data_IF_506431074262
#
_entry.id   IF_506431074262
#
_cell.length_a   1.000
_cell.length_b   1.000
_cell.length_c   1.000
_cell.angle_alpha   90.00
_cell.angle_beta   90.00
_cell.angle_gamma   90.00
#
_symmetry.space_group_name_H-M   'P 1'
#
loop_
_entity.id
_entity.type
_entity.pdbx_description
1 polymer ?
#
# COMPACT_ATOMS: atom_id res chain seq x y z
N UNK A 1 9.20 25.24 -0.63
CA UNK A 1 8.31 25.21 0.46
C UNK A 1 7.54 24.60 -0.22
N UNK A 2 6.59 23.55 0.19
CA UNK A 2 5.74 22.66 -0.30
C UNK A 2 4.56 22.40 -0.78
N UNK A 3 3.81 23.95 -0.23
CA UNK A 3 2.25 24.19 -0.48
C UNK A 3 2.13 25.56 -0.71
N UNK A 4 1.40 26.14 -1.57
CA UNK A 4 1.52 27.75 -1.93
C UNK A 4 0.17 27.37 -0.90
N UNK A 5 -1.19 26.35 -1.36
CA UNK A 5 -2.21 26.65 -0.98
C UNK A 5 -1.81 26.75 0.86
N UNK A 6 -1.44 25.61 1.41
CA UNK A 6 -0.83 25.86 2.85
C UNK A 6 -0.29 27.52 3.33
N UNK A 7 0.44 27.57 3.10
CA UNK A 7 1.49 28.69 3.39
C UNK A 7 0.12 29.79 3.54
N UNK A 8 -0.73 29.75 2.40
CA UNK A 8 -1.62 31.51 2.06
C UNK A 8 -2.84 31.13 2.88
N UNK A 9 -2.94 29.76 3.21
CA UNK A 9 -4.74 29.15 4.17
C UNK A 9 -3.94 29.51 5.76
N UNK A 10 -2.02 29.35 5.58
CA UNK A 10 -1.54 29.25 7.18
C UNK A 10 -1.96 30.44 7.64
N UNK A 11 -1.63 31.37 6.37
CA UNK A 11 -0.93 33.09 6.90
C UNK A 11 -1.96 33.82 6.02
N UNK A 12 -2.71 34.25 6.27
CA UNK A 12 -3.97 35.28 5.85
C UNK A 12 -4.40 36.11 6.56
N UNK A 13 -4.63 37.26 5.47
CA UNK A 13 -4.84 38.71 6.23
C UNK A 13 -6.17 38.84 7.09
N UNK A 14 -6.85 37.99 6.89
CA UNK A 14 -8.35 37.84 7.59
C UNK A 14 -7.94 37.26 8.78
N UNK A 15 -6.93 37.04 8.95
CA UNK A 15 -6.73 36.27 10.54
C UNK A 15 -6.92 37.19 11.68
N UNK A 16 -6.98 36.94 12.91
CA UNK A 16 -6.46 37.86 14.20
C UNK A 16 -5.56 37.07 14.90
N UNK A 17 -4.66 38.18 15.37
CA UNK A 17 -3.66 37.67 15.77
C UNK A 17 -4.00 36.83 17.17
N UNK A 18 -2.96 35.99 17.57
CA UNK A 18 -3.08 35.24 18.76
C UNK A 18 -3.11 36.61 19.93
N UNK A 19 -3.23 36.22 20.99
CA UNK A 19 -2.33 37.21 22.65
C UNK A 19 -1.28 37.60 22.67
N UNK A 20 -0.98 38.63 23.10
CA UNK A 20 0.47 38.74 23.47
C UNK A 20 0.87 37.61 24.10
N UNK A 21 1.97 37.42 23.51
CA UNK A 21 2.94 35.97 24.48
C UNK A 21 2.50 34.90 24.13
N UNK A 22 1.60 34.88 22.88
CA UNK A 22 1.43 33.33 22.89
C UNK A 22 2.68 33.10 22.24
N UNK A 23 2.74 31.37 22.23
CA UNK A 23 3.70 30.90 21.38
C UNK A 23 3.33 30.69 19.45
N UNK A 24 2.32 30.84 19.15
CA UNK A 24 1.56 30.96 17.82
C UNK A 24 1.46 32.26 17.07
N UNK A 25 1.33 32.66 16.13
CA UNK A 25 0.56 33.62 15.28
C UNK A 25 -0.74 34.00 15.41
N UNK A 26 -1.85 32.52 15.52
CA UNK A 26 -2.73 32.45 15.46
C UNK A 26 -3.40 31.53 16.40
N UNK A 27 -4.27 32.02 17.05
CA UNK A 27 -5.42 30.61 18.23
C UNK A 27 -5.76 29.82 16.90
N UNK A 28 -5.83 28.32 16.82
CA UNK A 28 -6.43 27.23 15.73
C UNK A 28 -7.70 26.80 16.40
N UNK A 29 -8.40 26.08 15.79
CA UNK A 29 -9.65 25.35 16.06
C UNK A 29 -9.73 24.41 14.93
N UNK A 30 -10.37 22.89 15.45
CA UNK A 30 -10.81 22.19 14.24
C UNK A 30 -12.31 22.26 14.28
N UNK A 31 -12.27 21.55 13.15
CA UNK A 31 -13.79 21.84 12.17
C UNK A 31 -13.98 21.27 11.57
N UNK A 32 -15.58 20.54 11.64
CA UNK A 32 -15.87 18.93 10.60
C UNK A 32 -16.78 19.85 9.76
N UNK A 33 -16.17 18.72 8.53
CA UNK A 33 -17.18 18.94 7.69
C UNK A 33 -18.35 19.68 7.59
N UNK A 34 -19.25 20.09 6.59
CA UNK A 34 -20.91 19.71 6.93
C UNK A 34 -21.43 18.68 6.71
N UNK A 35 -20.74 17.63 5.90
CA UNK A 35 -21.35 16.28 5.45
C UNK A 35 -21.12 15.51 6.28
N UNK A 36 -19.87 15.43 7.48
CA UNK A 36 -19.33 14.74 8.85
C UNK A 36 -18.50 13.89 8.01
N UNK A 37 -18.20 14.35 6.68
CA UNK A 37 -16.87 13.10 5.46
C UNK A 37 -15.79 13.39 5.96
N UNK A 38 -15.05 14.32 6.77
CA UNK A 38 -13.80 15.07 6.47
C UNK A 38 -13.81 16.43 8.10
N UNK A 39 -12.71 16.20 8.24
CA UNK A 39 -12.26 17.65 8.80
C UNK A 39 -10.88 18.81 8.81
N UNK A 40 -10.42 20.06 9.28
CA UNK A 40 -9.67 20.79 8.89
C UNK A 40 -9.42 21.31 9.95
N UNK A 41 -8.30 21.93 10.22
CA UNK A 41 -8.22 23.61 11.37
C UNK A 41 -7.88 25.02 10.50
N UNK A 42 -8.99 25.64 11.60
CA UNK A 42 -9.25 26.81 11.07
C UNK A 42 -8.66 27.62 12.25
N UNK A 43 -8.41 29.14 11.81
CA UNK A 43 -8.65 29.94 12.89
C UNK A 43 -9.57 30.39 13.41
N UNK A 44 -9.29 30.67 14.88
CA UNK A 44 -10.57 30.78 16.18
C UNK A 44 -11.26 31.79 15.72
N UNK A 45 -10.31 32.85 14.29
CA UNK A 45 -11.26 33.70 14.19
C UNK A 45 -12.08 34.16 13.38
N UNK A 46 -12.10 32.83 12.65
CA UNK A 46 -12.73 32.59 11.31
C UNK A 46 -13.97 31.44 10.99
N UNK A 47 -14.16 30.99 12.61
CA UNK A 47 -14.89 29.86 13.09
C UNK A 47 -16.31 30.62 12.29
N UNK A 48 -17.12 29.78 11.56
CA UNK A 48 -18.31 29.81 10.84
C UNK A 48 -19.58 29.38 12.11
N UNK A 49 -19.67 29.93 12.63
CA UNK A 49 -20.89 29.53 13.63
C UNK A 49 -20.80 28.47 15.02
N UNK A 50 -21.51 28.57 15.83
CA UNK A 50 -21.09 27.52 16.98
C UNK A 50 -20.51 26.15 16.51
N UNK A 51 -18.92 25.64 16.23
CA UNK A 51 -18.73 24.84 15.63
C UNK A 51 -19.56 23.67 17.05
N UNK A 52 -19.80 22.25 15.93
CA UNK A 52 -19.46 21.67 16.40
C UNK A 52 -18.06 21.04 16.98
N UNK A 53 -17.36 22.04 18.23
CA UNK A 53 -15.98 21.74 18.81
C UNK A 53 -16.24 20.27 19.03
N UNK A 54 -15.51 19.62 18.62
CA UNK A 54 -14.98 18.65 19.13
C UNK A 54 -14.24 18.44 20.25
N UNK A 55 -15.16 18.64 21.14
CA UNK A 55 -14.40 18.45 22.85
C UNK A 55 -14.02 16.64 22.65
N UNK A 56 -12.71 16.67 21.98
CA UNK A 56 -12.16 15.08 22.85
C UNK A 56 -12.12 14.38 21.13
N UNK A 57 -11.28 15.15 20.11
CA UNK A 57 -10.74 14.19 18.81
C UNK A 57 -9.88 12.93 19.64
N UNK A 58 -9.72 11.85 19.23
CA UNK A 58 -8.71 10.81 19.78
C UNK A 58 -7.02 11.32 19.49
N UNK A 59 -6.13 10.99 19.86
CA UNK A 59 -4.65 11.65 19.65
C UNK A 59 -4.25 10.94 18.03
N UNK A 60 -4.81 10.26 17.44
CA UNK A 60 -4.58 9.93 16.67
C UNK A 60 -4.93 11.08 15.29
N UNK A 61 -5.81 11.22 15.50
CA UNK A 61 -6.64 12.50 14.14
C UNK A 61 -5.05 13.46 14.44
N UNK A 62 -4.72 13.84 15.69
CA UNK A 62 -3.81 15.09 15.95
C UNK A 62 -2.36 14.60 15.42
N UNK A 63 -2.19 12.91 15.45
CA UNK A 63 -1.20 12.42 15.14
C UNK A 63 -0.76 12.60 13.16
N UNK A 64 -2.20 12.62 12.99
CA UNK A 64 -2.29 12.11 11.51
C UNK A 64 -1.97 13.98 10.67
N UNK A 65 -2.47 14.79 11.71
CA UNK A 65 -1.86 16.11 11.02
C UNK A 65 -0.73 16.70 11.11
N UNK A 66 0.11 15.84 12.45
CA UNK A 66 1.51 16.62 13.19
C UNK A 66 1.95 15.58 11.97
N UNK A 67 2.18 14.19 11.49
CA UNK A 67 2.44 13.78 10.41
C UNK A 67 2.24 14.57 9.10
N UNK A 68 1.58 14.96 8.75
CA UNK A 68 1.31 15.77 7.47
C UNK A 68 2.14 17.07 7.81
N UNK A 69 2.68 17.87 8.71
CA UNK A 69 3.35 18.78 8.78
C UNK A 69 4.79 18.28 8.87
N UNK A 70 5.25 17.09 9.43
CA UNK A 70 6.46 16.65 9.44
C UNK A 70 6.94 16.14 7.97
N UNK A 71 5.86 15.79 7.04
CA UNK A 71 6.11 15.99 5.71
C UNK A 71 6.27 17.22 4.83
N UNK A 72 5.96 17.80 5.12
CA UNK A 72 6.11 19.00 4.77
C UNK A 72 7.51 19.86 5.00
N UNK A 73 7.85 19.56 6.15
CA UNK A 73 9.22 20.15 6.70
C UNK A 73 10.15 18.85 6.43
N UNK A 74 10.18 17.70 5.74
CA UNK A 74 10.80 16.53 5.61
C UNK A 74 11.46 15.43 7.17
N UNK A 75 10.52 15.64 8.02
CA UNK A 75 10.89 15.07 8.77
C UNK A 75 10.06 13.68 8.82
N UNK A 76 11.25 12.76 9.17
CA UNK A 76 10.56 11.48 9.08
C UNK A 76 9.68 11.15 10.57
N UNK A 77 9.31 9.99 9.91
CA UNK A 77 8.37 9.32 11.43
C UNK A 77 7.96 8.03 11.03
N UNK A 78 7.95 7.14 11.89
CA UNK A 78 7.61 6.42 12.29
C UNK A 78 5.80 5.74 11.68
N UNK A 79 5.23 5.18 10.32
CA UNK A 79 4.03 5.12 10.04
C UNK A 79 3.41 4.21 9.97
N UNK A 80 2.40 3.52 9.96
CA UNK A 80 1.04 2.73 9.37
C UNK A 80 0.45 2.62 9.33
N UNK A 81 -0.60 1.86 8.39
CA UNK A 81 -1.18 1.73 6.91
C UNK A 81 -2.43 2.48 7.58
N UNK A 82 -3.15 2.34 8.54
CA UNK A 82 -3.95 3.62 9.58
C UNK A 82 -3.90 4.62 9.13
N UNK A 83 -2.43 5.21 9.98
CA UNK A 83 -2.29 6.73 9.74
C UNK A 83 -1.94 6.98 8.33
N UNK A 84 -0.99 6.21 7.18
CA UNK A 84 -0.98 6.79 6.47
C UNK A 84 -2.16 6.82 5.79
N UNK A 85 -3.20 6.17 5.50
CA UNK A 85 -4.80 6.68 4.52
C UNK A 85 -5.24 8.14 5.15
N UNK A 86 -5.51 8.37 6.65
CA UNK A 86 -5.39 9.65 7.33
C UNK A 86 -4.82 10.98 6.81
N UNK A 87 -3.21 10.20 7.17
CA UNK A 87 -2.27 11.43 6.23
C UNK A 87 -2.61 11.56 4.87
N UNK A 88 -3.12 10.83 3.81
CA UNK A 88 -3.41 10.84 2.47
C UNK A 88 -4.69 12.09 1.99
N UNK A 89 -5.39 12.14 2.93
CA UNK A 89 -6.50 12.74 2.74
C UNK A 89 -6.19 14.03 3.50
N UNK A 90 -5.40 13.88 4.76
CA UNK A 90 -5.15 15.33 4.71
C UNK A 90 -4.28 16.37 4.09
N UNK A 91 -3.39 15.20 3.11
CA UNK A 91 -2.22 15.77 2.62
C UNK A 91 -2.95 16.50 1.01
N UNK A 92 -3.91 15.63 0.63
CA UNK A 92 -4.80 16.20 -0.33
C UNK A 92 -5.56 17.00 -0.23
N UNK A 93 -6.68 17.36 1.06
CA UNK A 93 -7.30 18.58 1.47
C UNK A 93 -5.52 19.65 1.28
N UNK A 94 -5.26 19.88 1.66
CA UNK A 94 -3.61 21.05 2.26
C UNK A 94 -2.81 21.19 1.14
N UNK A 95 -3.62 20.54 -0.22
CA UNK A 95 -2.69 20.47 -1.39
C UNK A 95 -0.96 19.95 -1.49
N UNK A 96 -0.57 18.82 -0.72
CA UNK A 96 0.94 18.46 -0.33
C UNK A 96 0.92 17.30 -0.23
N UNK A 97 0.00 16.53 -1.07
CA UNK A 97 0.30 15.21 -1.76
C UNK A 97 1.86 14.90 -2.28
N UNK A 98 2.36 15.77 -2.87
CA UNK A 98 3.70 15.68 -3.69
C UNK A 98 5.00 15.79 -2.18
N UNK A 99 4.61 16.42 -1.01
CA UNK A 99 5.54 16.32 -0.02
C UNK A 99 5.29 15.41 0.86
N UNK A 100 4.19 14.63 0.94
CA UNK A 100 3.99 13.70 1.55
C UNK A 100 4.46 12.11 1.09
N UNK A 101 4.29 12.14 -0.11
CA UNK A 101 4.94 10.99 -0.90
C UNK A 101 6.16 11.01 -1.05
N UNK A 102 7.29 12.15 -1.26
CA UNK A 102 8.47 12.56 -0.95
C UNK A 102 9.37 11.91 0.18
N UNK A 103 8.31 12.52 1.49
CA UNK A 103 8.91 11.78 2.62
C UNK A 103 9.06 10.43 3.09
N UNK A 104 7.49 9.48 2.19
CA UNK A 104 7.76 8.20 2.55
C UNK A 104 8.43 7.45 2.30
N UNK A 105 9.42 7.62 1.67
CA UNK A 105 11.18 6.79 2.20
C UNK A 105 11.58 6.97 2.70
N UNK A 106 11.74 8.10 3.31
CA UNK A 106 12.39 8.20 4.96
C UNK A 106 11.59 7.37 5.94
N UNK A 107 9.98 7.43 6.03
CA UNK A 107 9.24 7.03 6.49
C UNK A 107 8.84 5.42 6.84
N UNK A 108 9.31 5.11 5.82
CA UNK A 108 9.10 3.56 5.37
C UNK A 108 10.51 2.69 5.65
N UNK A 109 11.93 3.59 5.72
CA UNK A 109 12.96 3.30 6.76
C UNK A 109 12.94 3.29 8.04
N UNK A 110 11.92 4.26 8.81
CA UNK A 110 11.56 3.98 10.33
C UNK A 110 10.97 2.96 10.41
N UNK A 111 10.03 2.18 9.66
CA UNK A 111 9.02 1.45 9.90
C UNK A 111 8.91 0.12 9.24
N UNK A 112 10.59 -0.57 9.63
CA UNK A 112 10.49 -1.78 9.23
C UNK A 112 9.87 -3.16 9.33
N UNK A 113 8.61 -2.42 9.75
CA UNK A 113 7.36 -4.01 9.75
C UNK A 113 5.92 -2.99 9.69
N UNK A 114 6.23 -2.68 8.76
CA UNK A 114 5.04 -1.69 8.02
C UNK A 114 3.70 -2.96 7.15
N UNK A 115 3.24 -2.95 7.67
CA UNK A 115 2.03 -3.81 7.41
C UNK A 115 1.41 -4.16 5.97
N UNK A 116 1.97 -4.71 5.17
CA UNK A 116 1.62 -4.85 3.91
C UNK A 116 0.51 -5.09 3.25
N UNK A 117 -0.24 -6.30 5.05
CA UNK A 117 -1.14 -7.41 4.52
C UNK A 117 -2.46 -6.02 4.31
N UNK A 118 -2.68 -4.57 4.60
CA UNK A 118 -3.56 -3.25 4.53
C UNK A 118 -3.87 -3.32 3.21
N UNK A 119 -2.65 -3.80 2.12
CA UNK A 119 -2.49 -3.26 0.91
C UNK A 119 -4.07 -2.92 0.07
N UNK A 120 -5.17 -3.56 0.19
CA UNK A 120 -6.45 -3.33 -0.31
C UNK A 120 -7.25 -1.88 0.57
N UNK A 121 -6.84 -1.67 1.65
CA UNK A 121 -7.12 -0.21 2.31
C UNK A 121 -5.85 0.68 2.22
N UNK A 122 -4.72 0.32 1.48
CA UNK A 122 -3.52 1.46 1.21
C UNK A 122 -3.66 1.96 -0.49
N UNK A 123 -3.88 0.84 -1.33
CA UNK A 123 -3.71 1.16 -3.05
C UNK A 123 -4.51 2.37 -3.34
N UNK A 124 -5.40 2.96 -2.89
CA UNK A 124 -5.77 3.81 -3.35
C UNK A 124 -5.19 5.45 -2.60
N UNK A 125 -4.74 5.25 -1.69
CA UNK A 125 -3.90 6.05 -1.07
C UNK A 125 -2.62 6.20 -1.46
N UNK A 126 -1.65 4.55 -1.96
CA UNK A 126 -0.57 5.07 -3.02
C UNK A 126 -0.79 5.49 -4.26
N UNK A 127 -1.78 5.10 -4.79
CA UNK A 127 -2.51 5.71 -6.23
C UNK A 127 -2.47 7.08 -5.97
N UNK A 128 -3.44 7.73 -5.06
CA UNK A 128 -3.43 9.64 -4.33
C UNK A 128 -1.95 10.23 -4.79
N UNK A 129 -1.01 9.49 -4.22
CA UNK A 129 0.25 9.89 -3.38
C UNK A 129 1.37 9.99 -4.00
N UNK A 130 0.99 8.84 -5.82
CA UNK A 130 1.56 8.62 -6.64
C UNK A 130 3.19 7.73 -6.14
N UNK A 131 2.92 7.46 -5.29
CA UNK A 131 3.76 6.83 -4.25
C UNK A 131 4.20 5.78 -5.05
N UNK A 132 5.51 5.78 -5.78
CA UNK A 132 5.71 3.90 -6.32
C UNK A 132 6.33 2.72 -5.79
N UNK A 133 6.93 3.09 -4.69
CA UNK A 133 7.28 1.56 -4.36
C UNK A 133 5.70 1.14 -3.25
N UNK A 134 5.21 1.95 -2.73
CA UNK A 134 4.12 1.96 -1.93
C UNK A 134 2.93 1.32 -2.70
N UNK A 135 2.66 2.03 -3.95
CA UNK A 135 1.87 1.40 -4.91
C UNK A 135 2.09 0.12 -5.47
N UNK A 136 3.34 -0.60 -6.01
CA UNK A 136 4.01 -1.40 -6.46
C UNK A 136 3.69 -2.48 -5.42
N UNK A 137 4.23 -2.77 -4.41
CA UNK A 137 3.95 -3.29 -3.12
C UNK A 137 2.45 -3.83 -2.72
N UNK A 138 1.84 -2.79 -2.97
CA UNK A 138 0.32 -3.46 -3.07
C UNK A 138 -0.73 -4.04 -4.00
N UNK A 139 0.01 -3.28 -5.61
CA UNK A 139 -0.18 -3.78 -6.26
C UNK A 139 -0.05 -5.29 -6.21
N UNK A 140 1.35 -5.74 -6.47
CA UNK A 140 1.75 -6.94 -5.84
C UNK A 140 1.36 -7.91 -5.06
N UNK A 141 1.18 -7.77 -4.06
CA UNK A 141 0.43 -8.16 -2.75
C UNK A 141 -0.74 -8.45 -3.19
N UNK A 142 -1.84 -7.84 -3.61
CA UNK A 142 -3.50 -8.06 -3.90
C UNK A 142 -3.52 -8.66 -5.26
N UNK A 143 -2.75 -8.65 -6.29
CA UNK A 143 -2.64 -9.68 -7.75
C UNK A 143 -1.66 -10.70 -6.95
N UNK A 144 -0.97 -10.91 -6.12
CA UNK A 144 -0.52 -12.03 -6.10
C UNK A 144 -1.72 -13.20 -5.01
N UNK A 145 -2.52 -13.02 -4.38
CA UNK A 145 -3.61 -13.51 -3.79
C UNK A 145 -4.03 -14.76 -4.99
N UNK A 146 -3.86 -16.25 -4.40
CA UNK A 146 -4.57 -17.01 -4.93
C UNK A 146 -5.90 -17.12 -4.76
N UNK A 147 -6.44 -16.85 -3.74
CA UNK A 147 -7.58 -16.82 -3.19
C UNK A 147 -8.73 -16.03 -4.03
N UNK A 148 -10.08 -16.74 -4.22
CA UNK A 148 -11.63 -16.27 -4.94
C UNK A 148 -11.66 -14.91 -4.14
N UNK A 149 -10.66 -13.69 -4.78
CA UNK A 149 -10.91 -12.19 -4.52
C UNK A 149 -12.55 -11.67 -4.35
N UNK A 150 -13.56 -11.59 -3.24
CA UNK A 150 -14.36 -10.71 -3.31
C UNK A 150 -14.36 -9.52 -4.49
N UNK A 151 -14.99 -9.57 -5.11
CA UNK A 151 -15.58 -8.07 -6.02
C UNK A 151 -14.56 -7.19 -5.00
N UNK A 152 -13.69 -6.32 -5.81
CA UNK A 152 -12.65 -5.75 -5.33
C UNK A 152 -13.49 -4.05 -5.06
N UNK A 153 -13.22 -4.14 -3.49
CA UNK A 153 -14.64 -2.81 -3.32
C UNK A 153 -13.79 -1.79 -3.36
N UNK A 154 -13.61 -0.93 -4.15
CA UNK A 154 -12.96 0.91 -4.33
C UNK A 154 -13.95 0.89 -3.94
N UNK A 155 -12.85 2.12 -3.21
CA UNK A 155 -14.08 2.92 -1.71
C UNK A 155 -14.60 4.30 -3.06
N UNK A 156 -13.40 4.49 -3.86
CA UNK A 156 -13.37 5.00 -4.70
C UNK A 156 -14.25 5.22 -6.00
N UNK A 157 -15.50 6.11 -6.72
CA UNK A 157 -16.08 5.87 -7.46
C UNK A 157 -15.88 6.47 -8.44
N UNK A 158 -14.96 6.91 -8.80
CA UNK A 158 -14.42 7.64 -10.07
C UNK A 158 -14.08 6.21 -10.71
N UNK A 159 -14.60 6.25 -12.20
CA UNK A 159 -14.01 4.98 -13.37
C UNK A 159 -12.86 5.40 -13.73
N UNK A 160 -12.18 6.87 -13.25
CA UNK A 160 -10.91 6.88 -14.46
C UNK A 160 -10.13 6.11 -13.57
N UNK A 161 -10.20 6.03 -12.22
CA UNK A 161 -9.25 5.53 -10.93
C UNK A 161 -9.32 3.69 -10.92
N UNK A 162 -11.01 3.72 -11.38
CA UNK A 162 -10.79 2.69 -10.92
C UNK A 162 -10.41 1.59 -12.08
N UNK A 163 -10.61 2.26 -13.23
CA UNK A 163 -9.84 1.27 -14.54
C UNK A 163 -8.67 1.47 -14.58
N UNK A 164 -8.09 2.76 -13.69
CA UNK A 164 -6.43 2.32 -13.76
C UNK A 164 -6.02 1.63 -12.64
N UNK A 165 -6.57 1.34 -11.54
CA UNK A 165 -6.58 -0.07 -10.33
C UNK A 165 -6.37 -1.29 -10.90
N UNK A 166 -7.70 -1.22 -11.52
CA UNK A 166 -7.97 -2.60 -12.31
C UNK A 166 -6.75 -2.86 -13.61
N UNK A 167 -6.73 -2.15 -14.23
CA UNK A 167 -5.49 -2.46 -15.72
C UNK A 167 -4.25 -2.69 -14.41
N UNK A 168 -3.58 -1.89 -13.71
CA UNK A 168 -1.90 -2.32 -12.40
C UNK A 168 -2.46 -3.69 -12.42
N UNK A 169 -3.45 -3.90 -11.31
CA UNK A 169 -4.00 -5.13 -11.17
C UNK A 169 -3.21 -6.53 -11.96
N UNK A 170 -4.24 -6.05 -12.82
CA UNK A 170 -4.64 -7.03 -14.44
C UNK A 170 -3.00 -7.45 -14.69
N UNK A 171 -2.03 -6.51 -15.03
CA UNK A 171 -0.66 -6.31 -15.81
C UNK A 171 0.01 -7.81 -14.64
N UNK A 172 0.13 -6.60 -13.37
CA UNK A 172 0.51 -7.89 -12.69
C UNK A 172 0.61 -9.27 -12.67
N UNK A 173 -1.46 -9.27 -12.45
CA UNK A 173 -1.83 -10.55 -12.18
C UNK A 173 -1.17 -12.16 -13.82
N UNK A 174 -1.23 -11.15 -14.41
CA UNK A 174 -1.08 -11.76 -15.98
C UNK A 174 0.50 -11.98 -15.76
N UNK A 175 1.35 -11.41 -15.67
CA UNK A 175 2.84 -12.20 -15.16
C UNK A 175 2.96 -13.05 -14.44
N UNK A 176 1.93 -12.82 -12.85
CA UNK A 176 1.85 -14.26 -12.00
C UNK A 176 1.46 -15.19 -12.80
N UNK A 177 0.59 -14.93 -13.66
CA UNK A 177 0.16 -16.34 -14.21
C UNK A 177 0.78 -17.17 -15.45
N UNK A 178 1.60 -16.04 -16.30
CA UNK A 178 2.68 -16.86 -17.00
C UNK A 178 3.94 -17.14 -16.40
N UNK A 179 4.63 -16.67 -14.78
CA UNK A 179 5.14 -17.44 -14.55
C UNK A 179 4.98 -18.74 -14.06
N UNK A 180 3.81 -18.94 -13.30
CA UNK A 180 3.11 -19.95 -13.09
C UNK A 180 2.77 -20.92 -14.00
N UNK A 181 2.76 -20.72 -15.23
CA UNK A 181 2.09 -21.74 -16.64
C UNK A 181 3.85 -22.45 -16.55
N UNK A 182 5.02 -21.33 -17.29
CA UNK A 182 6.46 -21.57 -17.08
C UNK A 182 6.51 -22.91 -15.90
N UNK A 183 6.21 -22.50 -14.67
CA UNK A 183 6.46 -23.02 -13.52
C UNK A 183 5.86 -24.51 -13.58
N UNK A 184 4.97 -24.64 -14.21
CA UNK A 184 4.01 -25.75 -14.05
C UNK A 184 4.80 -26.75 -15.65
N UNK A 185 5.01 -26.25 -16.38
CA UNK A 185 6.07 -26.58 -17.77
C UNK A 185 6.83 -27.32 -17.26
N UNK A 186 7.64 -26.72 -16.25
CA UNK A 186 9.32 -26.86 -15.98
C UNK A 186 9.47 -28.18 -15.01
N UNK A 187 8.33 -28.01 -13.97
CA UNK A 187 8.27 -28.84 -12.88
C UNK A 187 7.82 -30.50 -13.61
N UNK A 188 6.74 -30.21 -14.57
CA UNK A 188 6.41 -31.62 -15.53
C UNK A 188 7.29 -32.01 -16.39
N UNK A 189 8.08 -31.16 -16.62
CA UNK A 189 9.09 -31.93 -18.01
C UNK A 189 10.27 -32.88 -17.09
N UNK A 190 10.53 -32.17 -15.56
CA UNK A 190 11.54 -32.60 -14.78
C UNK A 190 11.17 -33.92 -14.38
N UNK A 191 10.13 -34.23 -13.54
CA UNK A 191 9.11 -34.99 -13.34
C UNK A 191 9.41 -36.39 -14.47
N UNK A 192 9.01 -35.47 -15.80
CA UNK A 192 9.26 -36.68 -16.98
C UNK A 192 10.45 -37.54 -17.16
N UNK A 193 11.74 -36.72 -16.87
CA UNK A 193 12.74 -37.00 -16.84
C UNK A 193 13.51 -37.91 -15.81
N UNK A 194 13.14 -37.60 -15.04
CA UNK A 194 13.59 -38.75 -13.44
C UNK A 194 12.61 -39.93 -12.85
N UNK A 195 11.28 -39.97 -13.66
CA UNK A 195 10.37 -41.39 -14.03
C UNK A 195 9.42 -41.37 -12.60
N UNK A 196 9.31 -42.35 -12.12
CA UNK A 196 8.41 -42.63 -10.93
C UNK A 196 8.21 -42.03 -9.97
N UNK A 197 10.04 -41.42 -9.07
CA UNK A 197 9.94 -41.31 -7.80
C UNK A 197 10.02 -39.96 -7.86
N UNK A 198 9.95 -38.90 -8.60
CA UNK A 198 9.37 -37.29 -8.85
C UNK A 198 8.02 -37.19 -9.00
N UNK A 199 7.10 -37.72 -9.45
CA UNK A 199 6.16 -37.87 -9.68
C UNK A 199 5.40 -38.50 -8.30
N UNK A 200 5.90 -39.28 -7.58
CA UNK A 200 5.19 -39.46 -6.37
C UNK A 200 5.31 -38.56 -5.52
N UNK A 201 6.46 -37.98 -5.48
CA UNK A 201 6.97 -36.77 -4.63
C UNK A 201 6.16 -35.64 -4.85
N UNK A 202 5.77 -35.26 -6.16
CA UNK A 202 4.48 -34.68 -6.25
C UNK A 202 3.15 -34.49 -6.25
N UNK A 203 2.57 -36.53 -5.97
CA UNK A 203 1.39 -36.50 -5.89
C UNK A 203 1.26 -36.52 -3.96
N UNK A 204 2.89 -36.81 -3.44
CA UNK A 204 2.44 -36.39 -1.63
C UNK A 204 2.57 -35.18 -1.46
N UNK A 205 3.49 -34.12 -1.93
CA UNK A 205 3.41 -32.62 -1.75
C UNK A 205 1.76 -32.09 -2.01
N UNK A 206 0.95 -32.74 -3.13
CA UNK A 206 -0.81 -32.13 -3.60
C UNK A 206 -1.44 -33.39 -2.09
N UNK A 207 -0.70 -33.82 -1.73
CA UNK A 207 -2.07 -34.13 -1.09
C UNK A 207 -1.69 -33.93 0.63
N UNK A 208 -0.61 -33.55 0.84
CA UNK A 208 0.17 -32.60 1.98
C UNK A 208 -0.50 -31.34 2.50
N UNK A 209 -0.50 -30.78 1.21
CA UNK A 209 -1.34 -29.54 1.11
C UNK A 209 -2.98 -29.73 0.89
N UNK A 210 -3.77 -30.61 0.41
CA UNK A 210 -5.37 -30.38 0.61
C UNK A 210 -5.41 -31.01 2.18
N UNK A 211 -4.68 -31.98 2.63
CA UNK A 211 -4.94 -32.54 4.14
C UNK A 211 -5.29 -31.26 4.84
N UNK A 212 -4.87 -29.94 4.35
CA UNK A 212 -5.24 -28.47 5.27
C UNK A 212 -6.49 -27.75 4.79
N UNK A 213 -7.15 -28.53 4.13
CA UNK A 213 -8.63 -28.30 3.40
C UNK A 213 -8.94 -27.42 2.10
N UNK A 214 -7.52 -26.73 1.88
CA UNK A 214 -7.72 -25.54 1.01
C UNK A 214 -6.19 -25.90 0.03
N UNK A 215 -6.56 -25.74 -1.51
CA UNK A 215 -5.21 -26.18 -2.24
C UNK A 215 -4.65 -24.99 -2.89
N UNK A 216 -3.46 -24.39 -2.33
CA UNK A 216 -2.83 -23.52 -2.56
C UNK A 216 -1.44 -23.70 -3.32
N UNK A 217 -1.47 -22.92 -4.43
CA UNK A 217 -0.39 -22.87 -5.19
C UNK A 217 0.84 -22.90 -4.81
N UNK A 218 1.06 -21.86 -3.99
CA UNK A 218 2.45 -21.07 -3.88
C UNK A 218 2.86 -21.95 -2.59
N UNK A 219 2.02 -22.67 -1.61
CA UNK A 219 2.49 -23.47 -0.40
C UNK A 219 2.44 -25.07 -1.10
N UNK A 220 2.21 -25.63 -2.39
CA UNK A 220 2.22 -26.79 -2.86
C UNK A 220 3.49 -26.71 -3.75
N UNK A 221 4.26 -25.40 -4.35
CA UNK A 221 5.57 -25.17 -4.97
C UNK A 221 6.78 -25.44 -4.03
N UNK A 222 6.01 -24.23 -2.78
CA UNK A 222 7.17 -24.84 -1.82
C UNK A 222 7.42 -26.06 -1.09
N UNK A 223 6.36 -26.76 -0.50
CA UNK A 223 6.28 -28.31 0.03
C UNK A 223 7.04 -28.85 -1.09
N UNK A 224 6.98 -28.97 -2.60
CA UNK A 224 7.80 -29.51 -3.62
C UNK A 224 9.41 -29.29 -3.12
N UNK A 225 9.57 -27.87 -3.33
CA UNK A 225 10.83 -27.85 -2.83
C UNK A 225 11.67 -28.30 -1.97
N UNK A 226 10.72 -28.15 -1.12
CA UNK A 226 11.20 -28.59 -0.08
C UNK A 226 11.37 -29.89 0.57
N UNK A 227 10.84 -30.74 -0.17
CA UNK A 227 11.24 -32.62 -0.06
C UNK A 227 12.09 -32.95 -1.71
N UNK A 228 12.15 -32.11 -2.49
CA UNK A 228 12.96 -32.55 -3.95
C UNK A 228 13.71 -31.51 -4.67
N UNK A 229 14.84 -31.33 -3.94
CA UNK A 229 16.42 -30.34 -4.73
C UNK A 229 16.08 -29.92 -6.54
N UNK A 230 15.54 -30.98 -7.21
CA UNK A 230 15.73 -30.87 -8.70
C UNK A 230 14.38 -29.89 -9.13
N UNK A 231 13.34 -29.56 -8.36
CA UNK A 231 12.09 -28.80 -8.59
C UNK A 231 12.96 -27.28 -8.14
N UNK A 232 14.04 -27.03 -7.26
CA UNK A 232 14.46 -25.57 -7.24
C UNK A 232 14.80 -24.69 -8.41
N UNK A 233 15.82 -25.18 -9.54
CA UNK A 233 15.59 -23.94 -10.51
C UNK A 233 14.45 -23.94 -10.97
N UNK A 234 13.18 -25.02 -11.15
CA UNK A 234 12.30 -24.61 -11.90
C UNK A 234 10.89 -23.96 -11.45
N UNK A 235 11.35 -23.80 -10.01
CA UNK A 235 10.01 -23.17 -9.14
C UNK A 235 10.85 -21.72 -8.15
N UNK A 236 12.39 -21.34 -9.20
CA UNK A 236 12.80 -20.35 -7.99
C UNK A 236 12.15 -19.14 -8.61
N UNK A 237 11.92 -18.68 -10.21
CA UNK A 237 11.39 -17.72 -10.50
C UNK A 237 9.69 -17.63 -9.95
N UNK A 238 8.84 -17.98 -9.68
CA UNK A 238 7.47 -18.00 -9.19
C UNK A 238 7.39 -18.43 -7.63
N UNK A 239 8.39 -18.99 -7.06
CA UNK A 239 8.48 -18.30 -5.39
C UNK A 239 9.58 -17.19 -5.29
N UNK A 240 10.11 -16.78 -6.44
CA UNK A 240 10.42 -15.34 -6.08
C UNK A 240 9.87 -14.28 -4.86
N UNK A 241 10.57 -13.19 -4.27
CA UNK A 241 9.85 -12.19 -3.45
C UNK A 241 10.11 -11.05 -4.10
N UNK A 242 9.13 -10.56 -4.71
CA UNK A 242 9.51 -8.61 -5.35
C UNK A 242 9.18 -7.79 -4.04
N UNK A 243 8.21 -7.85 -3.08
CA UNK A 243 8.06 -6.99 -2.11
C UNK A 243 8.93 -6.40 -1.27
N UNK A 244 9.17 -4.90 -1.34
CA UNK A 244 10.28 -4.06 -1.13
C UNK A 244 9.69 -3.71 0.79
N UNK A 245 8.38 -3.32 1.12
CA UNK A 245 7.88 -2.76 2.37
C UNK A 245 8.49 -4.05 3.34
N UNK A 246 8.13 -5.41 2.54
CA UNK A 246 8.29 -6.91 3.58
C UNK A 246 8.91 -7.32 2.57
N UNK A 247 10.68 -7.38 2.56
CA UNK A 247 11.47 -8.18 2.33
C UNK A 247 11.70 -9.54 2.73
N UNK A 248 10.36 -9.96 4.21
CA UNK A 248 10.79 -11.45 4.55
C UNK A 248 9.61 -12.07 3.73
N UNK A 249 8.83 -11.22 3.12
CA UNK A 249 7.81 -12.38 2.74
C UNK A 249 8.19 -13.32 1.71
N UNK A 250 7.84 -14.51 1.84
CA UNK A 250 7.85 -15.93 0.90
C UNK A 250 6.89 -16.45 0.10
N UNK A 251 6.63 -16.60 -0.95
CA UNK A 251 5.78 -17.52 -1.11
C UNK A 251 5.40 -18.66 -0.98
N UNK A 252 4.18 -19.36 -0.28
CA UNK A 252 4.18 -20.13 0.19
C UNK A 252 4.49 -20.71 2.02
N UNK A 253 4.59 -19.37 2.69
CA UNK A 253 4.88 -19.52 3.53
C UNK A 253 4.19 -18.42 4.69
N UNK A 254 3.97 -18.97 5.92
CA UNK A 254 3.02 -19.00 6.98
C UNK A 254 1.88 -18.08 6.28
N UNK A 255 2.15 -16.58 6.81
CA UNK A 255 0.35 -15.36 6.85
C UNK A 255 0.47 -15.42 5.10
N UNK A 256 1.56 -15.86 4.02
CA UNK A 256 1.68 -15.82 2.13
C UNK A 256 1.40 -17.32 1.98
N UNK A 257 1.39 -18.37 2.59
CA UNK A 257 0.68 -19.16 2.08
C UNK A 257 0.14 -19.62 0.73
N UNK A 258 -0.63 -18.51 0.70
CA UNK A 258 -2.03 -18.47 -0.40
C UNK A 258 -1.71 -17.35 -1.77
N UNK A 259 -0.21 -16.64 -1.56
CA UNK A 259 0.66 -15.36 -2.24
C UNK A 259 1.70 -15.89 -2.87
N UNK A 260 1.95 -15.66 -4.30
CA UNK A 260 2.89 -15.24 -5.45
C UNK A 260 3.10 -14.00 -5.15
N UNK A 261 4.80 -13.46 -4.96
CA UNK A 261 5.24 -12.55 -5.33
C UNK A 261 6.24 -12.30 -6.72
N UNK A 262 6.17 -13.11 -7.45
CA UNK A 262 6.76 -13.14 -8.87
C UNK A 262 7.08 -12.47 -9.81
N UNK A 263 6.07 -11.32 -9.52
CA UNK A 263 5.88 -10.74 -10.60
C UNK A 263 6.34 -9.22 -10.37
N UNK A 264 6.67 -8.10 -11.30
CA UNK A 264 7.28 -6.69 -10.72
C UNK A 264 6.05 -5.65 -11.87
N UNK A 265 5.92 -4.39 -11.51
CA UNK A 265 5.76 -3.52 -12.57
C UNK A 265 6.47 -2.26 -12.22
N UNK A 266 6.62 -2.26 -13.52
CA UNK A 266 7.90 -1.01 -13.83
C UNK A 266 7.43 0.54 -14.10
N UNK A 267 8.26 1.38 -13.90
CA UNK A 267 8.20 2.55 -14.08
C UNK A 267 7.08 3.44 -15.47
N UNK A 268 7.32 2.68 -16.24
CA UNK A 268 5.91 2.92 -17.56
C UNK A 268 4.71 2.36 -17.34
N UNK A 269 4.84 1.33 -16.48
CA UNK A 269 3.61 0.55 -16.51
C UNK A 269 2.39 1.24 -14.75
N UNK A 270 3.47 2.45 -14.61
CA UNK A 270 2.82 3.23 -13.25
C UNK A 270 1.20 3.66 -13.59
N UNK A 271 0.16 3.75 -13.42
CA UNK A 271 -0.92 4.88 -13.93
C UNK A 271 -0.57 6.45 -14.01
N UNK A 272 0.56 6.73 -14.07
CA UNK A 272 0.87 8.11 -14.11
C UNK A 272 2.22 8.13 -13.87
N UNK A 273 2.46 9.62 -14.78
CA UNK A 273 4.15 10.13 -15.23
C UNK A 273 5.11 10.61 -14.09
N UNK A 274 5.94 9.36 -14.00
CA UNK A 274 6.75 9.12 -12.69
C UNK A 274 8.08 10.92 -12.93
N UNK A 275 8.31 11.38 -13.62
CA UNK A 275 8.84 12.35 -14.22
C UNK A 275 7.91 13.95 -13.89
N UNK A 276 6.40 13.65 -13.33
CA UNK A 276 5.62 15.37 -13.20
C UNK A 276 5.94 15.02 -11.27
N UNK A 277 6.27 16.24 -11.15
CA UNK A 277 6.14 16.55 -9.64
C UNK A 277 5.16 17.28 -8.89
N UNK A 278 4.59 17.82 -9.36
CA UNK A 278 3.88 19.33 -9.44
C UNK A 278 2.13 18.80 -9.67
N UNK A 279 2.01 17.36 -9.02
CA UNK A 279 0.38 16.77 -8.95
C UNK A 279 -0.65 17.56 -7.80
#
# INVERSE_FOLDING_TARGET
MHSAFFRKFMDSPDKLPAKTGAALAYEWVDEVDDDGSGWHVVADSNKQGPSKSLQGRSEPEIDSFVAMLNCIYRIPFKVDPEQLVELTKLADYYRCLPAASNNLYACFYMSPNFDIHKAYDLIESAYKLRHPLLFRDCVIYIAGTMRQTPKFPLKNKDPNIQQALKQALMTVRNKIFENLLIAYESVHSTACQYDEPLFKAMKEASMNVLEKGKFFHPEFFRTLVDQEEEFLDDLETVLSGNLQLDSSAMAGIGRYDDHFFCASLSDEELPWDTTETDW
#
